data_IF_920307873231
#
_entry.id   IF_920307873231
#
_cell.length_a   1.000
_cell.length_b   1.000
_cell.length_c   1.000
_cell.angle_alpha   90.00
_cell.angle_beta   90.00
_cell.angle_gamma   90.00
#
_symmetry.space_group_name_H-M   'P 1'
#
loop_
_entity.id
_entity.type
_entity.pdbx_description
1 polymer ?
#
# COMPACT_ATOMS: atom_id res chain seq x y z
N UNK A 1 1.73 -8.58 -1.60
CA UNK A 1 2.43 -10.10 -1.26
C UNK A 1 2.74 -10.80 -2.04
N UNK A 2 3.70 -11.39 -2.05
CA UNK A 2 4.90 -12.25 -3.21
C UNK A 2 4.48 -13.94 -2.95
N UNK A 3 3.60 -14.63 -3.79
CA UNK A 3 3.49 -15.68 -3.25
C UNK A 3 4.24 -16.90 -4.95
N UNK A 4 5.25 -17.61 -4.25
CA UNK A 4 5.62 -18.04 -5.55
C UNK A 4 6.50 -17.41 -6.29
N UNK A 5 6.02 -17.49 -7.61
CA UNK A 5 6.49 -16.59 -8.75
C UNK A 5 5.62 -15.72 -9.10
N UNK A 6 4.98 -15.04 -8.37
CA UNK A 6 3.37 -14.15 -8.89
C UNK A 6 3.21 -12.96 -7.39
N UNK A 7 3.20 -12.02 -8.07
CA UNK A 7 3.13 -10.46 -6.93
C UNK A 7 1.82 -10.52 -7.13
N UNK A 8 0.97 -10.14 -5.83
CA UNK A 8 -0.27 -10.68 -5.59
C UNK A 8 -0.59 -8.73 -4.74
N UNK A 9 -1.67 -8.02 -4.59
CA UNK A 9 -2.02 -6.82 -4.18
C UNK A 9 -2.81 -7.32 -3.29
N UNK A 10 -2.95 -6.69 -2.09
CA UNK A 10 -4.23 -7.58 -1.10
C UNK A 10 -4.56 -6.35 -0.14
N UNK A 11 -5.53 -6.39 0.17
CA UNK A 11 -6.17 -5.23 1.57
C UNK A 11 -6.15 -3.73 0.42
N UNK A 12 -6.34 -3.90 -0.47
CA UNK A 12 -6.67 -2.88 -1.23
C UNK A 12 -8.27 -2.74 -1.43
N UNK A 13 -8.96 -1.63 -1.13
CA UNK A 13 -10.74 -1.52 -1.17
C UNK A 13 -10.88 -0.72 -2.70
N UNK A 14 -11.28 -1.73 -3.07
CA UNK A 14 -12.33 -0.47 -4.31
C UNK A 14 -13.74 -0.65 -4.73
N UNK A 15 -14.39 0.44 -4.26
CA UNK A 15 -15.61 0.56 -4.15
C UNK A 15 -16.11 -0.27 -5.32
N UNK A 16 -17.03 -0.88 -5.50
CA UNK A 16 -18.01 -0.91 -6.35
C UNK A 16 -18.40 0.17 -7.85
N UNK A 17 -18.77 -0.61 -8.74
CA UNK A 17 -19.24 0.76 -9.87
C UNK A 17 -20.76 0.68 -8.83
N UNK A 18 -21.69 1.78 -8.99
CA UNK A 18 -22.78 2.11 -8.55
C UNK A 18 -23.41 1.93 -9.51
N UNK A 19 -23.38 2.25 -11.48
CA UNK A 19 -23.53 2.39 -12.23
C UNK A 19 -23.60 0.66 -13.15
N UNK A 20 -22.80 -0.22 -12.25
CA UNK A 20 -22.77 -1.76 -11.89
C UNK A 20 -23.51 -2.44 -12.62
N UNK A 21 -23.84 -3.92 -13.26
CA UNK A 21 -24.83 -4.69 -12.82
C UNK A 21 -24.71 -5.26 -11.69
N UNK A 22 -25.29 -6.20 -11.26
CA UNK A 22 -25.25 -7.72 -10.62
C UNK A 22 -24.43 -7.94 -10.40
N UNK A 23 -23.25 -7.94 -10.92
CA UNK A 23 -22.14 -8.47 -11.61
C UNK A 23 -21.02 -7.80 -11.56
N UNK A 24 -20.64 -7.36 -10.26
CA UNK A 24 -19.84 -6.25 -9.79
C UNK A 24 -18.60 -7.55 -8.95
N UNK A 25 -17.44 -6.68 -9.16
CA UNK A 25 -15.97 -6.92 -8.73
C UNK A 25 -16.67 -7.24 -6.85
N UNK A 26 -15.98 -8.37 -6.37
CA UNK A 26 -15.79 -8.04 -5.07
C UNK A 26 -14.95 -6.82 -4.24
N UNK A 27 -15.08 -5.87 -3.71
CA UNK A 27 -14.09 -5.15 -3.54
C UNK A 27 -12.54 -5.04 -2.81
N UNK A 28 -12.75 -6.08 -2.38
CA UNK A 28 -11.60 -6.40 -1.41
C UNK A 28 -10.56 -7.15 -1.98
N UNK A 29 -11.25 -8.21 -3.42
CA UNK A 29 -10.50 -9.35 -3.71
C UNK A 29 -9.16 -8.89 -4.31
N UNK A 30 -8.35 -10.61 -3.66
CA UNK A 30 -7.15 -10.23 -4.59
C UNK A 30 -6.61 -9.78 -5.63
N UNK A 31 -5.72 -8.86 -5.99
CA UNK A 31 -5.31 -8.21 -7.29
C UNK A 31 -3.76 -8.71 -8.14
N UNK A 32 -4.14 -9.82 -8.80
CA UNK A 32 -2.28 -9.90 -9.85
C UNK A 32 -1.59 -8.78 -10.09
N UNK A 33 -0.43 -8.56 -9.57
CA UNK A 33 0.42 -7.39 -10.37
C UNK A 33 1.11 -8.56 -11.86
N UNK A 34 1.26 -7.31 -12.73
CA UNK A 34 2.06 -7.59 -13.58
C UNK A 34 3.38 -7.50 -14.11
N UNK A 35 4.28 -8.06 -13.09
CA UNK A 35 5.52 -8.01 -13.22
C UNK A 35 6.50 -8.44 -13.85
N UNK A 36 7.60 -7.72 -14.32
CA UNK A 36 8.53 -9.17 -14.85
C UNK A 36 8.93 -9.94 -13.83
N UNK A 37 9.74 -11.44 -14.74
CA UNK A 37 9.80 -12.36 -13.61
C UNK A 37 11.00 -11.81 -13.15
N UNK A 38 12.13 -11.32 -13.43
CA UNK A 38 13.42 -10.61 -12.98
C UNK A 38 13.23 -9.85 -11.85
N UNK A 39 11.90 -8.93 -11.67
CA UNK A 39 11.76 -8.06 -10.76
C UNK A 39 11.10 -8.80 -9.68
N UNK A 40 9.98 -9.94 -10.06
CA UNK A 40 9.91 -10.61 -8.68
C UNK A 40 11.03 -11.86 -8.47
N UNK A 41 11.79 -12.26 -9.05
CA UNK A 41 12.86 -12.64 -8.02
C UNK A 41 13.72 -11.54 -7.18
N UNK A 42 14.07 -10.63 -7.90
CA UNK A 42 14.69 -9.47 -7.18
C UNK A 42 13.76 -9.21 -5.88
N UNK A 43 12.71 -8.83 -6.20
CA UNK A 43 11.76 -8.41 -4.81
C UNK A 43 11.40 -9.88 -4.28
N UNK A 44 11.39 -11.15 -4.42
CA UNK A 44 11.34 -12.52 -3.42
C UNK A 44 12.53 -12.13 -2.52
N UNK A 45 14.23 -12.29 -2.94
CA UNK A 45 15.04 -11.80 -2.22
C UNK A 45 15.12 -11.14 -1.42
N UNK A 46 14.20 -9.77 -1.80
CA UNK A 46 14.30 -8.78 -0.56
C UNK A 46 13.85 -8.31 0.54
N UNK A 47 12.56 -9.11 0.08
CA UNK A 47 11.23 -9.67 0.84
C UNK A 47 11.64 -10.96 2.05
N UNK A 48 12.53 -11.36 1.74
CA UNK A 48 12.88 -13.21 2.46
C UNK A 48 13.66 -12.42 3.33
N UNK A 49 14.32 -11.12 3.57
CA UNK A 49 15.02 -10.80 4.53
C UNK A 49 14.40 -10.12 5.30
N UNK A 50 14.93 -10.54 6.72
CA UNK A 50 13.89 -10.03 7.93
C UNK A 50 13.70 -8.74 8.17
N UNK A 51 11.91 -8.15 8.28
CA UNK A 51 12.15 -6.77 8.04
C UNK A 51 11.62 -5.88 7.31
N UNK A 52 11.75 -6.37 5.61
CA UNK A 52 11.39 -5.61 4.63
C UNK A 52 9.98 -6.24 3.99
N UNK A 53 9.07 -5.08 4.08
CA UNK A 53 7.73 -5.33 3.58
C UNK A 53 7.62 -4.48 2.38
N UNK A 54 6.21 -4.87 1.35
CA UNK A 54 6.09 -4.32 -0.19
C UNK A 54 5.07 -3.33 0.39
N UNK A 55 5.14 -2.65 0.14
CA UNK A 55 3.86 -1.47 0.68
C UNK A 55 3.71 -0.74 -1.04
N UNK A 56 2.28 -0.73 -1.43
CA UNK A 56 1.91 0.36 -2.30
C UNK A 56 1.96 2.17 -2.08
N UNK A 57 2.73 2.30 -2.71
CA UNK A 57 2.90 4.33 -2.91
C UNK A 57 2.09 5.11 -3.05
N UNK A 58 1.76 5.03 -4.84
CA UNK A 58 0.62 5.41 -5.48
C UNK A 58 0.08 4.35 -6.57
N UNK A 59 -1.07 4.63 -6.73
CA UNK A 59 -1.93 4.31 -7.88
C UNK A 59 -1.86 5.19 -9.19
N UNK A 60 -1.38 5.33 -10.34
CA UNK A 60 -1.75 6.05 -11.46
C UNK A 60 -1.94 5.54 -13.09
N UNK A 61 -3.11 6.26 -13.92
CA UNK A 61 -3.45 5.78 -14.92
C UNK A 61 -2.19 5.73 -16.15
N UNK A 62 -1.89 4.39 -16.81
CA UNK A 62 -0.89 5.11 -17.84
C UNK A 62 -1.08 4.25 -18.70
N UNK A 63 -1.61 4.75 -20.15
CA UNK A 63 -2.09 3.93 -21.33
C UNK A 63 -3.35 3.21 -21.16
N UNK A 64 -4.38 3.79 -20.48
CA UNK A 64 -5.95 2.92 -19.96
C UNK A 64 -5.27 1.92 -18.84
N UNK A 65 -4.13 1.96 -18.36
CA UNK A 65 -4.14 0.22 -17.28
C UNK A 65 -3.69 1.44 -15.90
N UNK A 66 -4.36 1.04 -14.69
CA UNK A 66 -4.71 1.31 -13.11
C UNK A 66 -2.56 1.01 -13.32
N UNK A 67 -1.61 1.45 -12.72
CA UNK A 67 -0.49 0.75 -12.37
C UNK A 67 -0.16 1.23 -11.14
N UNK A 68 0.41 0.44 -10.27
CA UNK A 68 0.89 0.45 -9.12
C UNK A 68 2.26 0.73 -9.13
N UNK A 69 2.45 1.69 -7.73
CA UNK A 69 4.14 1.60 -8.19
C UNK A 69 4.25 1.26 -6.53
N UNK A 70 5.90 0.72 -6.65
CA UNK A 70 5.32 -0.10 -4.87
C UNK A 70 6.84 0.07 -4.54
N UNK A 71 6.70 0.00 -3.13
CA UNK A 71 7.88 0.45 -2.20
C UNK A 71 8.62 -1.01 -1.48
N UNK A 72 9.72 -0.66 -0.91
CA UNK A 72 9.92 -1.64 -0.29
C UNK A 72 10.50 -1.25 1.06
N UNK A 73 9.88 -1.23 1.76
CA UNK A 73 10.11 -0.64 3.57
C UNK A 73 10.40 -0.98 4.52
N UNK A 74 10.72 -0.82 5.64
CA UNK A 74 10.95 -1.32 6.90
C UNK A 74 10.15 -0.64 7.88
N UNK A 75 9.32 -1.80 8.81
CA UNK A 75 8.26 -1.21 9.90
C UNK A 75 9.59 -0.30 10.73
N UNK A 76 9.28 0.74 10.83
CA UNK A 76 9.80 1.60 12.49
C UNK A 76 9.70 1.04 13.52
N UNK A 77 10.79 1.03 14.55
CA UNK A 77 10.95 -0.33 15.87
C UNK A 77 9.77 0.50 16.67
N UNK A 78 9.16 -0.15 17.48
CA UNK A 78 7.95 -0.17 18.76
C UNK A 78 8.40 1.36 19.29
N UNK A 79 9.69 1.80 19.77
CA UNK A 79 10.27 2.85 20.52
C UNK A 79 9.97 4.34 19.16
N UNK A 80 10.40 4.04 18.44
CA UNK A 80 10.10 5.38 17.38
C UNK A 80 8.80 5.19 16.70
N UNK A 81 8.13 4.35 17.11
CA UNK A 81 6.43 4.76 17.16
C UNK A 81 5.68 5.59 18.26
N UNK A 82 6.29 5.71 19.26
CA UNK A 82 5.62 6.31 20.45
C UNK A 82 5.96 7.64 20.29
N UNK A 83 7.52 7.67 19.98
CA UNK A 83 7.71 9.12 19.67
C UNK A 83 6.96 10.01 18.37
N UNK A 84 7.12 9.17 17.28
CA UNK A 84 5.97 9.43 16.08
C UNK A 84 4.78 9.82 16.03
N UNK A 85 3.98 9.52 16.90
CA UNK A 85 2.30 9.12 17.64
C UNK A 85 2.61 10.88 18.14
N UNK A 86 3.25 10.62 19.97
CA UNK A 86 3.26 11.71 20.09
C UNK A 86 3.34 13.22 19.31
N UNK A 87 4.38 13.30 18.49
CA UNK A 87 4.82 14.37 17.76
C UNK A 87 3.89 14.84 17.02
N UNK A 88 3.07 13.39 16.42
CA UNK A 88 1.93 13.90 15.35
C UNK A 88 0.67 14.29 15.96
N UNK A 89 0.29 14.03 17.26
CA UNK A 89 -0.62 14.15 18.05
C UNK A 89 -0.84 15.92 18.72
N UNK A 90 0.62 15.76 19.22
CA UNK A 90 1.04 17.14 19.23
C UNK A 90 0.69 18.08 18.21
N UNK A 91 1.25 17.73 16.80
CA UNK A 91 0.94 18.74 15.48
C UNK A 91 -0.21 19.28 15.52
N UNK A 92 -1.53 17.96 15.06
CA UNK A 92 -2.43 17.81 15.36
C UNK A 92 -3.69 18.88 16.34
N UNK A 93 -3.36 18.89 17.62
CA UNK A 93 -3.47 19.79 18.40
C UNK A 93 -3.46 21.32 18.37
N UNK A 94 -1.66 21.85 17.92
CA UNK A 94 -1.04 23.44 17.41
C UNK A 94 -2.27 23.41 16.35
N UNK A 95 -2.39 22.53 15.03
CA UNK A 95 -2.72 23.13 13.84
C UNK A 95 -5.01 23.21 13.90
N UNK A 96 -5.54 22.89 15.01
CA UNK A 96 -6.16 22.77 15.74
C UNK A 96 -6.83 24.24 16.14
N UNK A 97 -6.08 24.88 17.22
CA UNK A 97 -5.86 25.80 18.04
C UNK A 97 -5.56 27.15 17.38
N UNK A 98 -4.58 27.07 15.82
CA UNK A 98 -4.35 28.06 15.32
C UNK A 98 -5.92 28.04 14.26
N UNK A 99 -6.30 27.21 14.02
CA UNK A 99 -7.63 27.24 13.27
C UNK A 99 -8.95 27.61 13.61
N UNK A 100 -8.85 27.54 15.19
CA UNK A 100 -10.13 28.27 15.75
C UNK A 100 -10.13 29.60 15.97
N UNK A 101 -8.77 30.56 15.97
CA UNK A 101 -8.55 31.78 15.89
C UNK A 101 -8.79 32.73 14.64
#
# INVERSE_FOLDING_TARGET
>A
RIDGNEAWLENVHISEYAQGNRMNHEPMRPRKLLLHRKEIASLIGKVRQKGYTLIPLRVYFSRNHAKVELGLARGKRQYDKREAIAERDAKREIDRAMRRR
#
